data_IF_402407951565
#
_entry.id   IF_402407951565
#
_cell.length_a   1.000
_cell.length_b   1.000
_cell.length_c   1.000
_cell.angle_alpha   90.00
_cell.angle_beta   90.00
_cell.angle_gamma   90.00
#
_symmetry.space_group_name_H-M   'P 1'
#
loop_
_entity.id
_entity.type
_entity.pdbx_description
1 polymer ?
#
# COMPACT_ATOMS: atom_id res chain seq x y z
N UNK A 1 2.20 -23.45 -14.85
CA UNK A 1 1.95 -22.21 -14.06
C UNK A 1 2.89 -21.78 -12.82
N UNK A 2 2.58 -22.61 -12.04
CA UNK A 2 3.73 -22.25 -10.68
C UNK A 2 5.02 -21.53 -10.41
N UNK A 3 5.93 -21.68 -11.73
CA UNK A 3 7.07 -21.01 -12.07
C UNK A 3 6.56 -19.65 -12.75
N UNK A 4 5.24 -19.71 -13.58
CA UNK A 4 5.08 -18.59 -14.39
C UNK A 4 4.49 -17.83 -12.70
N UNK A 5 4.01 -17.59 -12.38
CA UNK A 5 3.38 -16.91 -11.68
C UNK A 5 4.57 -16.42 -10.59
N UNK A 6 5.49 -17.79 -10.22
CA UNK A 6 6.46 -16.77 -8.99
C UNK A 6 7.38 -15.64 -10.42
N UNK A 7 7.80 -15.73 -11.41
CA UNK A 7 8.10 -15.07 -12.04
C UNK A 7 7.85 -13.61 -12.08
N UNK A 8 6.29 -13.83 -12.45
CA UNK A 8 5.29 -12.73 -12.54
C UNK A 8 5.14 -11.91 -11.68
N UNK A 9 5.17 -12.58 -10.24
CA UNK A 9 5.62 -11.76 -8.97
C UNK A 9 6.83 -11.09 -8.78
N UNK A 10 7.94 -11.56 -9.07
CA UNK A 10 9.09 -11.12 -8.66
C UNK A 10 9.56 -10.16 -9.49
N UNK A 11 9.16 -10.08 -11.09
CA UNK A 11 8.77 -8.39 -11.95
C UNK A 11 7.91 -7.89 -11.37
N UNK A 12 7.12 -7.95 -10.62
CA UNK A 12 5.81 -7.21 -10.60
C UNK A 12 6.88 -6.25 -9.42
N UNK A 13 7.15 -7.11 -8.43
CA UNK A 13 7.89 -6.12 -6.98
C UNK A 13 8.99 -5.84 -7.69
N UNK A 14 9.95 -6.04 -8.27
CA UNK A 14 11.00 -5.60 -8.88
C UNK A 14 10.85 -3.97 -9.68
N UNK A 15 9.99 -3.98 -10.07
CA UNK A 15 9.40 -2.85 -10.63
C UNK A 15 8.38 -1.53 -9.75
N UNK A 16 7.49 -2.00 -8.66
CA UNK A 16 6.74 -1.66 -8.04
C UNK A 16 7.88 -0.74 -6.43
N UNK A 17 8.61 -1.50 -6.04
CA UNK A 17 9.69 -1.54 -4.88
C UNK A 17 10.01 -0.25 -5.09
N UNK A 18 10.83 0.10 -6.30
CA UNK A 18 11.39 1.76 -6.30
C UNK A 18 9.89 3.04 -6.39
N UNK A 19 9.28 2.64 -7.12
CA UNK A 19 7.70 3.32 -6.61
C UNK A 19 7.55 3.56 -5.18
N UNK A 20 7.18 2.68 -4.65
CA UNK A 20 6.99 2.75 -3.43
C UNK A 20 7.89 3.36 -2.43
N UNK A 21 8.82 3.23 -2.41
CA UNK A 21 10.30 3.64 -2.01
C UNK A 21 10.06 5.00 -2.35
N UNK A 22 10.31 5.85 -3.47
CA UNK A 22 10.08 6.89 -3.60
C UNK A 22 8.49 7.62 -2.91
N UNK A 23 7.00 6.86 -2.80
CA UNK A 23 6.52 7.53 -2.16
C UNK A 23 6.28 7.75 -0.76
N UNK A 24 7.33 6.62 0.02
CA UNK A 24 7.48 6.76 1.14
C UNK A 24 8.23 7.78 1.48
N UNK A 25 9.32 7.82 1.12
CA UNK A 25 10.72 8.74 1.32
C UNK A 25 10.14 10.17 1.01
N UNK A 26 9.06 10.77 0.14
CA UNK A 26 8.72 11.62 -0.04
C UNK A 26 7.74 11.89 1.04
N UNK A 27 7.06 10.83 1.91
CA UNK A 27 5.78 11.28 3.03
C UNK A 27 6.78 11.26 4.61
N UNK A 28 8.12 10.26 4.57
CA UNK A 28 8.40 10.84 5.64
C UNK A 28 9.80 11.05 5.76
N UNK A 29 9.97 12.11 4.77
CA UNK A 29 11.29 13.17 4.18
C UNK A 29 12.95 12.64 4.25
N UNK A 30 12.40 11.29 3.99
CA UNK A 30 13.37 10.44 3.44
C UNK A 30 14.79 9.60 5.00
N UNK A 31 14.03 9.91 5.75
CA UNK A 31 14.38 9.46 7.45
C UNK A 31 14.71 8.37 7.73
N UNK A 32 13.96 7.58 6.74
CA UNK A 32 14.05 5.28 6.85
C UNK A 32 14.01 5.22 6.09
N UNK A 33 14.62 3.83 6.06
CA UNK A 33 14.74 2.97 4.84
C UNK A 33 13.77 1.67 4.71
N UNK A 34 13.04 1.71 3.53
CA UNK A 34 12.04 0.88 3.91
C UNK A 34 12.10 -0.09 2.16
N UNK A 35 11.71 -1.35 2.40
CA UNK A 35 11.43 -2.40 1.54
C UNK A 35 10.16 -3.20 1.20
N UNK A 36 10.50 -3.83 0.34
CA UNK A 36 9.20 -4.95 0.06
C UNK A 36 9.86 -6.48 -0.47
N UNK A 37 10.47 -7.12 0.21
CA UNK A 37 10.98 -8.72 -0.10
C UNK A 37 10.15 -9.17 -0.40
N UNK A 38 10.42 -10.21 -1.47
CA UNK A 38 9.43 -11.17 -1.75
C UNK A 38 9.66 -12.40 -1.35
N UNK A 39 9.26 -13.01 -0.35
CA UNK A 39 9.65 -14.51 0.31
C UNK A 39 8.98 -16.04 -0.87
N UNK A 40 10.03 -16.78 -0.90
CA UNK A 40 9.11 -17.35 -1.69
C UNK A 40 9.87 -18.81 -1.80
N UNK A 41 9.38 -19.92 -1.21
CA UNK A 41 10.05 -21.51 -1.74
C UNK A 41 11.12 -21.46 -2.78
N UNK A 42 10.41 -21.27 -4.03
CA UNK A 42 11.02 -21.13 -5.37
C UNK A 42 12.10 -20.38 -5.42
N UNK A 43 12.81 -20.40 -4.96
CA UNK A 43 14.32 -19.72 -4.83
C UNK A 43 15.47 -20.84 -5.33
N UNK A 44 15.39 -20.68 -7.10
CA UNK A 44 16.08 -21.13 -7.71
C UNK A 44 15.93 -22.57 -8.22
N UNK A 45 15.38 -23.35 -6.98
CA UNK A 45 15.15 -25.08 -7.37
C UNK A 45 13.46 -25.28 -8.01
N UNK A 46 13.82 -25.83 -9.15
CA UNK A 46 12.32 -26.39 -10.18
C UNK A 46 11.55 -26.70 -9.20
N UNK A 47 10.21 -26.35 -9.25
CA UNK A 47 8.89 -26.61 -8.85
C UNK A 47 8.53 -27.67 -8.71
N UNK A 48 9.37 -28.72 -9.20
CA UNK A 48 8.59 -30.14 -9.43
C UNK A 48 9.68 -30.66 -8.28
N UNK A 49 10.75 -30.09 -7.95
CA UNK A 49 11.80 -30.75 -7.17
C UNK A 49 11.30 -30.33 -5.57
N UNK A 50 10.53 -29.16 -5.47
CA UNK A 50 9.98 -28.87 -3.95
C UNK A 50 8.99 -29.66 -4.06
N UNK A 51 8.05 -29.99 -4.89
CA UNK A 51 6.65 -30.74 -4.58
C UNK A 51 7.34 -31.94 -3.96
N UNK A 52 7.87 -32.78 -4.64
CA UNK A 52 8.22 -34.13 -5.11
C UNK A 52 9.15 -34.09 -3.57
N UNK A 53 9.75 -33.76 -2.72
CA UNK A 53 10.49 -32.97 -1.50
C UNK A 53 9.35 -33.22 -0.58
N UNK A 54 8.41 -32.65 -0.35
CA UNK A 54 7.33 -32.66 0.52
C UNK A 54 6.18 -33.01 0.22
N UNK A 55 6.36 -34.16 -0.26
CA UNK A 55 4.93 -35.17 -0.93
C UNK A 55 4.69 -35.63 0.45
N UNK A 56 5.69 -36.70 1.03
CA UNK A 56 5.07 -37.43 2.15
C UNK A 56 4.90 -35.94 3.44
N UNK A 57 5.16 -35.30 3.36
CA UNK A 57 4.78 -34.48 4.60
C UNK A 57 3.27 -33.40 4.22
N UNK A 58 3.49 -33.49 3.04
CA UNK A 58 1.60 -32.94 2.48
C UNK A 58 0.70 -34.01 2.73
N UNK A 59 1.50 -35.63 2.44
CA UNK A 59 0.52 -36.33 2.59
C UNK A 59 -0.62 -36.49 4.40
N UNK A 60 0.70 -36.25 4.95
CA UNK A 60 0.62 -36.60 6.67
C UNK A 60 0.50 -35.18 6.92
N UNK A 61 -0.11 -34.31 6.89
CA UNK A 61 -0.55 -33.10 7.51
C UNK A 61 -1.64 -32.73 6.09
N UNK A 62 -1.89 -33.52 5.26
CA UNK A 62 -3.47 -33.18 4.34
C UNK A 62 -3.49 -31.81 3.68
N UNK A 63 -2.25 -31.45 3.81
CA UNK A 63 -2.59 -29.46 3.53
C UNK A 63 -1.06 -29.45 2.30
N UNK A 64 -0.98 -29.01 1.11
CA UNK A 64 0.05 -28.42 0.60
C UNK A 64 0.91 -27.59 1.19
N UNK A 65 2.33 -28.16 1.83
CA UNK A 65 3.07 -27.55 2.40
C UNK A 65 3.92 -26.46 1.25
N UNK A 66 4.00 -26.48 0.35
CA UNK A 66 5.20 -26.23 -0.68
C UNK A 66 4.47 -25.70 -1.99
N UNK A 67 4.61 -24.69 -2.43
CA UNK A 67 4.40 -23.96 -3.60
C UNK A 67 4.15 -22.43 -3.38
N UNK A 68 3.45 -22.17 -4.83
CA UNK A 68 2.96 -20.16 -4.66
C UNK A 68 2.14 -19.62 -3.86
N UNK A 69 1.38 -20.71 -3.44
CA UNK A 69 0.38 -20.10 -2.12
C UNK A 69 0.94 -20.32 -0.59
N UNK A 70 2.31 -20.25 -0.58
CA UNK A 70 2.68 -19.79 1.13
C UNK A 70 3.67 -18.78 0.40
N UNK A 71 3.47 -18.25 -1.05
CA UNK A 71 4.72 -17.01 -1.26
C UNK A 71 4.15 -15.93 -0.02
N UNK A 72 5.16 -14.93 0.44
CA UNK A 72 4.57 -13.98 1.06
C UNK A 72 4.99 -12.58 0.27
N UNK A 73 4.97 -11.65 1.43
CA UNK A 73 5.99 -10.04 1.10
C UNK A 73 6.23 -9.51 2.01
N UNK A 74 7.28 -9.36 2.40
CA UNK A 74 7.90 -8.97 3.80
C UNK A 74 7.77 -7.89 3.92
N UNK A 75 7.38 -6.58 4.41
CA UNK A 75 7.08 -5.43 4.59
C UNK A 75 8.21 -5.20 5.67
N UNK A 76 9.33 -4.62 4.78
CA UNK A 76 10.76 -4.31 6.18
C UNK A 76 10.56 -2.59 6.21
N UNK A 77 11.30 -2.32 7.39
CA UNK A 77 11.96 -0.96 7.66
C UNK A 77 13.18 -1.09 8.06
N UNK A 78 14.53 -0.77 7.37
CA UNK A 78 15.73 -0.95 7.65
C UNK A 78 16.04 -2.94 7.52
N UNK A 79 16.45 -3.78 7.95
CA UNK A 79 16.67 -4.60 8.17
C UNK A 79 15.55 -5.39 8.89
N UNK A 80 14.34 -5.15 9.81
CA UNK A 80 13.33 -6.03 10.87
C UNK A 80 12.10 -5.49 9.60
N UNK A 81 11.16 -6.69 9.77
CA UNK A 81 9.68 -6.36 9.83
C UNK A 81 8.99 -5.08 10.59
N UNK A 82 8.17 -3.95 9.55
CA UNK A 82 7.77 -2.87 10.04
C UNK A 82 7.70 -2.96 11.35
N UNK A 83 6.22 -4.40 11.23
CA UNK A 83 5.25 -5.00 12.36
C UNK A 83 5.73 -4.72 12.90
N UNK A 84 6.75 -5.19 13.53
CA UNK A 84 7.94 -5.38 14.85
C UNK A 84 8.29 -3.96 15.66
N UNK A 85 8.84 -3.27 14.68
CA UNK A 85 9.41 -1.97 14.75
C UNK A 85 8.72 -0.47 14.88
N UNK A 86 8.01 -0.88 13.43
CA UNK A 86 7.16 0.32 13.25
C UNK A 86 6.50 0.89 14.18
N UNK A 87 6.30 2.18 14.37
CA UNK A 87 5.55 2.85 15.11
C UNK A 87 4.47 2.64 14.34
N UNK A 88 3.00 3.13 14.73
CA UNK A 88 1.65 3.24 14.00
C UNK A 88 1.46 4.10 13.16
N UNK A 89 2.54 5.57 13.21
CA UNK A 89 2.66 6.35 11.92
C UNK A 89 3.52 5.89 10.88
N UNK A 90 4.36 5.48 11.15
CA UNK A 90 5.64 4.68 10.16
C UNK A 90 4.45 3.25 9.30
N UNK A 91 3.71 2.55 10.51
CA UNK A 91 3.07 1.78 9.33
C UNK A 91 1.98 2.08 8.70
N UNK A 92 0.95 3.14 8.93
CA UNK A 92 0.17 4.32 8.52
C UNK A 92 0.83 4.74 7.42
N UNK A 93 1.86 5.57 7.64
CA UNK A 93 2.69 5.77 6.03
C UNK A 93 3.32 4.84 5.37
N UNK A 94 3.50 3.64 5.22
CA UNK A 94 3.89 2.61 4.49
C UNK A 94 2.51 1.68 3.81
N UNK A 95 1.37 1.39 4.19
CA UNK A 95 0.41 1.57 4.04
C UNK A 95 -0.14 2.43 2.82
N UNK A 96 0.04 3.38 2.88
CA UNK A 96 -0.32 4.54 2.11
C UNK A 96 0.64 4.74 1.04
N UNK A 97 1.75 4.82 1.01
CA UNK A 97 2.92 4.57 0.15
C UNK A 97 2.40 3.40 -0.58
N UNK A 98 2.40 2.40 -0.03
CA UNK A 98 1.91 1.11 -1.05
C UNK A 98 0.83 0.96 -2.12
N UNK A 99 0.01 1.99 -1.07
CA UNK A 99 -1.16 2.10 -2.05
C UNK A 99 -0.96 3.44 -3.33
N UNK A 100 -0.50 4.40 -2.73
CA UNK A 100 -0.10 5.13 -3.90
C UNK A 100 0.82 4.23 -4.86
N UNK A 101 1.71 4.02 -4.48
CA UNK A 101 2.97 3.26 -5.33
C UNK A 101 1.61 2.09 -6.73
N UNK A 102 0.68 1.17 -5.49
CA UNK A 102 -0.35 0.44 -6.78
C UNK A 102 -1.17 1.21 -7.55
N UNK A 103 -1.64 2.68 -6.75
CA UNK A 103 -2.59 3.46 -8.12
C UNK A 103 -1.32 3.86 -9.40
N UNK A 104 -0.53 4.50 -9.19
CA UNK A 104 0.48 4.69 -10.46
C UNK A 104 0.78 3.20 -11.05
N UNK A 105 1.04 2.70 -10.90
CA UNK A 105 1.23 1.28 -11.73
C UNK A 105 -0.35 0.62 -12.15
N UNK A 106 -1.25 1.04 -11.59
CA UNK A 106 -2.57 0.49 -12.05
C UNK A 106 -2.80 1.64 -13.04
N UNK A 107 -2.42 2.82 -12.92
CA UNK A 107 -2.91 3.70 -14.33
C UNK A 107 -1.68 3.85 -15.21
N UNK A 108 -0.51 3.35 -15.28
CA UNK A 108 0.22 3.07 -16.31
C UNK A 108 -0.24 1.41 -17.02
N UNK A 109 -0.83 1.00 -16.45
CA UNK A 109 -1.33 -0.47 -16.47
C UNK A 109 -2.88 -0.16 -18.05
N UNK A 110 -3.80 0.68 -17.33
CA UNK A 110 -5.03 1.05 -18.24
C UNK A 110 -4.71 2.45 -18.87
N UNK A 111 -3.91 3.46 -19.01
CA UNK A 111 -3.49 4.32 -19.55
C UNK A 111 -4.68 5.56 -19.29
N UNK A 112 -5.27 5.59 -17.83
CA UNK A 112 -6.14 6.69 -17.15
C UNK A 112 -6.02 6.91 -16.35
N UNK A 113 -6.43 7.60 -14.90
CA UNK A 113 -6.32 8.14 -13.58
C UNK A 113 -7.29 7.14 -12.47
N UNK A 114 -6.91 5.79 -11.91
CA UNK A 114 -7.93 5.66 -11.26
C UNK A 114 -8.80 6.60 -10.41
N UNK A 115 -9.89 6.03 -9.41
CA UNK A 115 -10.35 6.96 -8.51
C UNK A 115 -9.59 6.52 -7.58
N UNK A 116 -8.84 7.47 -6.39
CA UNK A 116 -8.46 7.20 -5.31
C UNK A 116 -9.27 7.09 -4.45
N UNK A 117 -9.58 6.16 -3.45
CA UNK A 117 -10.10 5.85 -1.97
C UNK A 117 -9.01 5.70 -0.53
N UNK A 118 -9.18 6.51 -0.14
CA UNK A 118 -8.38 6.90 0.88
C UNK A 118 -8.98 6.80 2.52
N UNK A 119 -9.30 5.53 3.01
CA UNK A 119 -9.96 5.34 4.32
C UNK A 119 -9.31 5.74 5.69
N UNK A 120 -9.82 6.75 6.43
CA UNK A 120 -9.19 7.10 7.88
C UNK A 120 -8.13 7.46 7.83
N UNK A 121 -7.67 8.33 7.01
CA UNK A 121 -5.98 8.60 6.45
C UNK A 121 -5.73 10.00 7.59
N UNK A 122 -6.36 10.56 7.92
CA UNK A 122 -6.06 11.48 9.36
C UNK A 122 -5.99 10.58 10.74
N UNK A 123 -5.74 9.72 10.91
CA UNK A 123 -5.63 9.14 11.87
C UNK A 123 -4.82 8.38 12.53
N UNK A 124 -3.84 8.69 13.52
CA UNK A 124 -2.16 8.10 13.72
C UNK A 124 -1.34 8.54 12.80
N UNK A 125 -1.15 10.12 11.82
CA UNK A 125 -0.25 10.51 11.37
C UNK A 125 -0.10 11.72 11.93
N UNK A 126 0.74 12.43 11.98
CA UNK A 126 1.26 14.02 12.45
C UNK A 126 0.63 14.71 11.62
N UNK A 127 0.38 15.77 11.40
CA UNK A 127 -0.18 17.20 10.68
C UNK A 127 1.40 17.17 9.27
N UNK A 128 2.51 17.22 9.23
CA UNK A 128 3.83 17.56 8.28
C UNK A 128 3.32 15.79 7.40
N UNK A 129 3.39 14.92 7.61
CA UNK A 129 2.87 13.68 6.79
C UNK A 129 1.46 13.91 6.12
N UNK A 130 0.28 14.18 6.89
CA UNK A 130 -0.52 14.52 6.29
C UNK A 130 -0.47 15.49 5.35
N UNK A 131 0.25 16.86 5.69
CA UNK A 131 0.39 17.71 4.28
C UNK A 131 1.22 17.48 3.09
N UNK A 132 2.26 16.76 3.77
CA UNK A 132 2.77 15.84 2.32
C UNK A 132 1.55 15.01 1.58
N UNK A 133 1.22 14.10 2.10
CA UNK A 133 -0.01 13.58 1.68
C UNK A 133 -0.75 14.42 0.52
N UNK A 134 -1.40 15.17 1.00
CA UNK A 134 -2.28 16.34 1.07
C UNK A 134 -1.58 16.77 -0.47
N UNK A 135 -0.11 16.91 -0.60
CA UNK A 135 0.48 17.45 -1.83
C UNK A 135 0.24 17.08 -2.94
N UNK A 136 0.38 15.68 -3.06
CA UNK A 136 0.34 14.85 -4.18
C UNK A 136 -1.13 15.17 -4.67
N UNK A 137 -2.53 15.02 -3.94
CA UNK A 137 -3.93 15.79 -4.51
C UNK A 137 -3.61 16.39 -5.01
N UNK A 138 -3.05 17.76 -4.79
CA UNK A 138 -2.74 19.24 -5.76
C UNK A 138 -1.96 18.93 -7.06
N UNK A 139 -0.70 18.34 -6.80
CA UNK A 139 -0.38 18.27 -7.78
C UNK A 139 -0.82 17.57 -9.01
N UNK A 140 -1.96 17.17 -9.31
CA UNK A 140 -3.12 16.67 -10.03
C UNK A 140 -2.30 15.28 -10.90
N UNK A 141 -2.15 14.68 -9.38
CA UNK A 141 -1.11 13.02 -9.38
C UNK A 141 -2.38 12.68 -9.73
N UNK A 142 -3.45 12.34 -9.20
CA UNK A 142 -4.92 11.53 -8.61
C UNK A 142 -5.77 11.89 -9.66
N UNK A 143 -6.66 11.49 -10.15
CA UNK A 143 -7.80 12.26 -10.99
C UNK A 143 -8.88 12.47 -9.54
N UNK A 144 -10.52 11.84 -9.41
CA UNK A 144 -10.72 11.94 -8.17
C UNK A 144 -10.23 10.98 -6.62
N UNK A 145 -10.31 11.73 -5.96
CA UNK A 145 -9.75 11.29 -4.92
C UNK A 145 -11.52 11.45 -3.17
N UNK A 146 -11.61 10.25 -2.80
CA UNK A 146 -12.54 10.69 -1.83
C UNK A 146 -11.70 10.00 -0.26
N UNK A 147 -11.36 10.96 0.56
CA UNK A 147 -11.50 10.65 2.05
C UNK A 147 -11.91 11.04 2.73
N UNK A 148 -12.38 9.61 3.72
CA UNK A 148 -13.29 9.45 4.85
C UNK A 148 -12.42 10.04 5.79
N UNK A 149 -12.80 10.55 6.90
CA UNK A 149 -12.53 10.84 8.46
C UNK A 149 -13.73 11.12 9.34
N UNK A 150 -13.84 10.91 10.87
CA UNK A 150 -14.25 11.14 11.63
C UNK A 150 -14.49 12.38 12.14
N UNK A 151 -13.26 13.57 11.68
CA UNK A 151 -13.34 14.56 12.24
C UNK A 151 -13.35 15.48 11.10
N UNK A 152 -14.57 16.30 10.37
CA UNK A 152 -14.75 16.83 9.38
C UNK A 152 -13.83 18.47 9.58
N UNK A 153 -14.00 19.01 10.42
CA UNK A 153 -13.68 20.20 10.84
C UNK A 153 -12.01 20.16 10.69
N UNK A 154 -11.31 19.15 11.22
CA UNK A 154 -10.14 18.72 11.29
C UNK A 154 -9.63 18.89 9.47
N UNK A 155 -10.30 17.77 8.71
CA UNK A 155 -10.42 17.50 7.38
C UNK A 155 -10.33 18.48 6.56
N UNK A 156 -11.54 19.67 7.05
CA UNK A 156 -11.40 20.95 6.39
C UNK A 156 -10.39 22.02 6.11
N UNK A 157 -10.06 22.07 8.02
CA UNK A 157 -9.26 22.86 8.53
C UNK A 157 -7.76 22.52 7.02
N UNK A 158 -7.04 21.35 7.18
CA UNK A 158 -5.93 20.98 6.70
C UNK A 158 -5.87 20.69 4.97
N UNK A 159 -7.12 20.67 4.56
CA UNK A 159 -7.38 20.58 2.82
C UNK A 159 -7.50 22.19 2.51
N UNK A 160 -8.08 23.17 3.33
CA UNK A 160 -8.01 24.78 2.99
C UNK A 160 -6.84 25.37 3.09
N UNK A 161 -6.08 24.94 4.22
CA UNK A 161 -4.71 24.87 4.02
C UNK A 161 -3.35 24.56 3.37
N UNK A 162 -3.53 23.69 2.41
CA UNK A 162 -3.41 22.88 1.08
C UNK A 162 -3.80 23.73 -0.03
N UNK A 163 -4.51 24.57 -0.06
CA UNK A 163 -5.01 25.07 -0.97
C UNK A 163 -6.21 23.90 -2.23
N UNK A 164 -6.72 23.08 -1.62
CA UNK A 164 -7.11 22.55 -2.55
C UNK A 164 -8.23 22.35 -2.88
N UNK A 165 -9.43 22.45 -3.73
CA UNK A 165 -10.73 22.79 -3.75
C UNK A 165 -11.07 21.09 -3.71
N UNK A 166 -12.47 21.40 -2.33
CA UNK A 166 -13.10 20.24 -1.76
C UNK A 166 -14.54 20.26 -1.61
N UNK A 167 -15.21 19.11 -1.56
CA UNK A 167 -16.41 19.16 -1.23
C UNK A 167 -16.83 18.19 -0.16
N UNK A 168 -17.17 18.28 0.79
CA UNK A 168 -17.71 17.82 2.36
C UNK A 168 -19.16 17.21 2.53
N UNK A 169 -18.80 15.46 2.68
CA UNK A 169 -20.44 15.28 2.66
C UNK A 169 -20.57 14.78 4.20
N UNK A 170 -21.40 15.20 4.78
CA UNK A 170 -21.49 14.48 6.01
C UNK A 170 -22.66 13.33 6.05
N UNK A 171 -22.25 11.95 6.40
CA UNK A 171 -22.91 11.03 6.75
C UNK A 171 -23.13 10.74 7.86
N UNK A 172 -24.60 10.18 8.18
CA UNK A 172 -25.17 10.00 9.12
C UNK A 172 -26.25 9.46 9.32
N UNK A 173 -26.43 7.66 10.02
CA UNK A 173 -27.50 6.74 9.91
C UNK A 173 -27.17 6.11 8.81
N UNK A 174 -26.78 6.17 7.55
CA UNK A 174 -26.36 5.23 6.58
C UNK A 174 -26.94 6.39 5.53
N UNK A 175 -27.08 7.56 5.67
CA UNK A 175 -27.68 9.19 4.62
C UNK A 175 -26.61 10.28 4.42
N UNK A 176 -27.40 10.89 3.80
CA UNK A 176 -26.21 12.33 3.31
C UNK A 176 -26.86 13.05 4.35
N UNK A 177 -26.34 13.74 5.46
CA UNK A 177 -27.02 14.80 6.28
C UNK A 177 -26.55 16.23 5.75
N UNK A 178 -25.60 16.40 5.46
CA UNK A 178 -24.83 18.12 4.93
C UNK A 178 -24.22 17.65 4.12
N UNK A 179 -23.96 18.90 3.25
CA UNK A 179 -22.93 18.87 1.94
C UNK A 179 -22.33 20.82 2.12
N UNK A 180 -21.38 20.51 2.01
CA UNK A 180 -20.21 21.84 1.92
C UNK A 180 -19.25 21.89 1.06
N UNK A 181 -19.79 23.03 0.34
CA UNK A 181 -18.73 23.11 -0.68
C UNK A 181 -17.39 24.33 -0.46
#
# INVERSE_FOLDING_TARGET
HGSVIYRERKEFLKQLTPVFNKYYSEISEGNEIVDLEYRSQLNDDGFRELIHQNKEKDRISKTTQAGIHKDDILFKMDTYPIKKIGSQGQQKTFLIALKLAQFDFIKEQIGFKPILLLDDIFDKLDDHRILKLISFVNKNVFGQVFITDTHAERSAEILTKAGINYSIYTIEKGGLADERR
#
